data_IF_456319476302
#
_entry.id   IF_456319476302
#
_cell.length_a   1.000
_cell.length_b   1.000
_cell.length_c   1.000
_cell.angle_alpha   90.00
_cell.angle_beta   90.00
_cell.angle_gamma   90.00
#
_symmetry.space_group_name_H-M   'P 1'
#
loop_
_entity.id
_entity.type
_entity.pdbx_description
1 polymer ?
#
# COMPACT_ATOMS: atom_id res chain seq x y z
N UNK A 1 -35.63 19.22 -21.99
CA UNK A 1 -34.29 17.95 -22.49
C UNK A 1 -33.16 18.69 -21.91
N UNK A 2 -32.69 19.66 -21.48
CA UNK A 2 -31.31 19.82 -21.06
C UNK A 2 -31.06 19.46 -19.72
N UNK A 3 -32.10 19.34 -18.97
CA UNK A 3 -31.60 19.28 -17.76
C UNK A 3 -31.70 17.86 -17.19
N UNK A 4 -32.67 17.13 -17.69
CA UNK A 4 -31.96 15.79 -17.77
C UNK A 4 -31.12 15.39 -18.11
N UNK A 5 -30.20 15.77 -19.01
CA UNK A 5 -29.06 15.48 -19.58
C UNK A 5 -28.33 15.93 -19.12
N UNK A 6 -28.05 16.85 -17.99
CA UNK A 6 -26.89 17.20 -16.86
C UNK A 6 -27.16 16.37 -15.95
N UNK A 7 -28.24 16.14 -15.32
CA UNK A 7 -28.13 15.45 -14.01
C UNK A 7 -27.93 13.82 -14.40
N UNK A 8 -28.14 13.17 -16.03
CA UNK A 8 -27.95 12.10 -16.06
C UNK A 8 -26.25 12.31 -15.94
N UNK A 9 -25.22 13.12 -16.68
CA UNK A 9 -24.01 13.31 -16.64
C UNK A 9 -23.51 13.90 -15.39
N UNK A 10 -24.36 14.15 -14.57
CA UNK A 10 -23.54 14.38 -12.76
C UNK A 10 -23.61 12.90 -11.87
N UNK A 11 -24.90 11.95 -12.56
CA UNK A 11 -24.99 10.55 -11.83
C UNK A 11 -23.71 9.71 -12.65
N UNK A 12 -23.42 9.90 -13.89
CA UNK A 12 -22.75 8.93 -14.29
C UNK A 12 -21.23 9.49 -14.05
N UNK A 13 -20.99 11.05 -13.80
CA UNK A 13 -19.38 10.83 -13.31
C UNK A 13 -19.35 10.07 -11.73
N UNK A 14 -20.29 10.25 -10.93
CA UNK A 14 -19.88 9.41 -9.32
C UNK A 14 -20.39 8.28 -9.38
N UNK A 15 -19.65 7.31 -10.75
CA UNK A 15 -19.36 5.66 -10.32
C UNK A 15 -17.86 5.45 -10.82
N UNK A 16 -17.09 6.90 -11.53
CA UNK A 16 -15.98 6.10 -11.76
C UNK A 16 -14.82 6.60 -11.15
N UNK A 17 -15.14 6.39 -9.94
CA UNK A 17 -13.95 6.70 -8.41
C UNK A 17 -14.20 6.00 -7.43
N UNK A 18 -12.71 4.94 -7.35
CA UNK A 18 -12.46 3.97 -6.06
C UNK A 18 -13.07 4.31 -4.94
N UNK A 19 -13.71 3.64 -4.29
CA UNK A 19 -14.23 3.77 -3.02
C UNK A 19 -12.76 3.02 -2.34
N UNK A 20 -12.16 4.09 -1.00
CA UNK A 20 -11.49 4.01 -0.36
C UNK A 20 -11.90 2.30 0.49
N UNK A 21 -11.49 1.28 0.77
CA UNK A 21 -11.63 -0.10 0.96
C UNK A 21 -11.38 -0.06 2.58
N UNK A 22 -9.98 -0.09 2.72
CA UNK A 22 -9.04 -0.02 3.64
C UNK A 22 -8.24 0.72 3.85
N UNK A 23 -6.95 1.00 5.06
CA UNK A 23 -6.19 1.89 5.67
C UNK A 23 -5.05 1.33 6.55
N UNK A 24 -4.19 1.20 6.49
CA UNK A 24 -3.28 0.90 6.91
C UNK A 24 -2.13 1.42 7.01
N UNK A 25 -1.54 1.19 8.81
CA UNK A 25 -0.12 1.58 9.53
C UNK A 25 1.17 1.21 8.82
N UNK A 26 2.23 1.79 8.53
CA UNK A 26 3.41 0.97 8.34
C UNK A 26 3.79 0.31 9.51
N UNK A 27 4.33 -0.53 9.67
CA UNK A 27 4.65 -0.92 11.17
C UNK A 27 6.26 -0.27 11.78
N UNK A 28 5.89 0.33 13.16
CA UNK A 28 7.37 0.93 13.59
C UNK A 28 9.12 -0.26 13.84
N UNK A 29 8.11 -1.22 13.36
CA UNK A 29 9.25 -2.68 12.87
C UNK A 29 9.74 -2.81 12.01
N UNK A 30 9.05 -2.19 11.00
CA UNK A 30 9.42 -2.51 9.26
C UNK A 30 10.07 -1.29 8.60
N UNK A 31 11.15 -1.75 7.41
CA UNK A 31 11.79 -0.66 7.30
C UNK A 31 10.98 0.45 6.10
N UNK A 32 10.95 1.19 5.67
CA UNK A 32 10.42 2.26 5.28
C UNK A 32 10.31 1.73 3.67
N UNK A 33 9.60 1.54 2.71
CA UNK A 33 9.65 1.54 1.30
C UNK A 33 10.59 2.23 0.75
N UNK A 34 11.09 1.80 -0.30
CA UNK A 34 12.35 1.98 -1.13
C UNK A 34 11.90 3.31 -1.50
N UNK A 35 10.36 3.31 -2.03
CA UNK A 35 10.09 4.65 -2.82
C UNK A 35 10.13 5.93 -2.23
N UNK A 36 10.11 5.90 -1.08
CA UNK A 36 10.39 7.30 0.39
C UNK A 36 11.93 7.14 0.60
N UNK A 37 12.37 8.26 0.94
CA UNK A 37 13.52 8.72 1.33
C UNK A 37 13.50 9.70 2.39
N UNK A 38 13.71 9.40 3.98
CA UNK A 38 13.55 10.37 4.79
C UNK A 38 14.17 11.61 4.66
N UNK A 39 13.78 12.87 4.79
CA UNK A 39 14.20 13.84 4.91
C UNK A 39 15.78 14.09 5.70
N UNK A 40 16.80 14.90 5.07
CA UNK A 40 17.62 15.48 6.37
C UNK A 40 17.65 15.61 7.55
N UNK A 41 18.05 15.48 8.54
CA UNK A 41 17.60 15.98 10.11
C UNK A 41 16.24 14.94 10.91
N UNK A 42 15.37 14.22 9.61
CA UNK A 42 14.14 13.51 10.37
C UNK A 42 14.42 12.30 10.98
N UNK A 43 14.06 11.72 12.39
CA UNK A 43 14.22 10.51 12.14
C UNK A 43 13.19 9.84 11.76
N UNK A 44 13.52 8.62 11.72
CA UNK A 44 12.38 7.57 10.91
C UNK A 44 11.17 7.16 12.06
N UNK A 45 11.28 7.73 13.49
CA UNK A 45 9.87 8.05 14.43
C UNK A 45 8.92 9.05 14.37
N UNK A 46 9.62 9.98 13.79
CA UNK A 46 9.01 11.08 12.91
C UNK A 46 8.33 10.90 11.69
N UNK A 47 8.41 9.73 11.06
CA UNK A 47 7.66 9.65 9.46
C UNK A 47 6.66 8.32 10.07
N UNK A 48 5.31 8.89 9.51
CA UNK A 48 3.96 8.14 9.31
C UNK A 48 4.07 7.62 7.35
N UNK A 49 4.15 6.18 7.33
CA UNK A 49 3.80 6.05 5.98
C UNK A 49 2.28 5.02 5.96
N UNK A 50 1.30 5.53 5.35
CA UNK A 50 -0.11 4.74 5.50
C UNK A 50 -0.19 4.19 3.95
N UNK A 51 -1.13 2.84 3.89
CA UNK A 51 -1.54 2.24 2.95
C UNK A 51 -2.78 2.13 1.92
N UNK A 52 -3.27 2.91 1.15
CA UNK A 52 -4.98 2.68 1.01
C UNK A 52 -5.01 1.91 0.40
N UNK A 53 -6.23 0.76 0.61
CA UNK A 53 -6.75 0.42 -0.69
C UNK A 53 -7.92 0.72 -1.41
N UNK A 54 -7.92 0.61 -2.34
CA UNK A 54 -9.31 1.06 -3.05
C UNK A 54 -10.25 0.09 -3.79
N UNK A 55 -11.37 -0.35 -3.73
CA UNK A 55 -12.25 -0.90 -4.10
C UNK A 55 -11.90 -1.46 -6.05
N UNK A 56 -11.17 -0.34 -6.59
CA UNK A 56 -10.97 -0.65 -8.30
C UNK A 56 -8.66 -1.04 -8.35
N UNK A 57 -8.53 -1.80 -7.32
CA UNK A 57 -7.48 -2.14 -7.44
C UNK A 57 -6.29 -1.85 -7.03
N UNK A 58 -6.41 -0.24 -6.85
CA UNK A 58 -5.52 1.18 -6.85
C UNK A 58 -4.93 0.90 -5.02
N UNK A 59 -4.24 0.95 -5.28
CA UNK A 59 -2.76 0.87 -3.61
C UNK A 59 -2.03 2.36 -3.89
N UNK A 60 -2.54 3.17 -2.57
CA UNK A 60 -1.87 4.45 -2.40
C UNK A 60 -1.30 4.29 -1.33
N UNK A 61 0.16 4.86 -1.52
CA UNK A 61 0.81 5.26 0.04
C UNK A 61 1.20 6.92 0.13
N UNK A 62 0.79 7.06 1.23
CA UNK A 62 1.12 8.24 1.49
C UNK A 62 2.23 7.85 2.83
N UNK A 63 3.23 9.38 2.53
CA UNK A 63 4.33 9.36 3.75
C UNK A 63 3.71 10.86 3.71
N UNK A 64 3.88 10.90 5.67
CA UNK A 64 3.89 11.88 6.08
C UNK A 64 5.54 12.08 7.22
N UNK A 65 6.06 13.27 7.27
CA UNK A 65 7.11 13.31 7.88
C UNK A 65 7.11 15.09 8.76
N UNK A 66 7.31 14.91 9.83
CA UNK A 66 7.25 15.95 10.83
C UNK A 66 9.26 16.94 10.47
N UNK A 67 9.11 17.59 10.01
CA UNK A 67 10.29 18.41 10.13
C UNK A 67 10.30 20.12 10.11
N UNK A 68 10.78 20.52 11.37
CA UNK A 68 11.46 21.76 12.36
C UNK A 68 9.41 22.38 12.50
N UNK A 69 8.70 22.02 12.68
CA UNK A 69 7.38 21.57 13.06
C UNK A 69 6.52 22.39 11.29
N UNK A 70 6.83 21.64 10.04
CA UNK A 70 6.35 21.51 8.89
C UNK A 70 6.11 20.07 8.81
N UNK A 71 4.68 19.44 8.42
CA UNK A 71 4.77 18.74 7.45
C UNK A 71 5.27 18.76 6.11
N UNK A 72 5.68 17.84 5.61
CA UNK A 72 6.35 17.01 3.90
C UNK A 72 5.05 15.98 4.16
N UNK A 73 4.56 16.10 2.94
CA UNK A 73 3.54 14.73 2.64
C UNK A 73 3.90 14.52 1.27
N UNK A 74 3.64 13.04 0.86
CA UNK A 74 4.08 12.58 -0.47
C UNK A 74 2.82 11.59 -0.06
N UNK A 75 2.42 11.92 -2.21
CA UNK A 75 1.85 10.64 -2.44
C UNK A 75 1.78 9.70 -3.52
N UNK A 76 2.29 8.58 -3.48
CA UNK A 76 2.32 7.67 -4.82
C UNK A 76 1.77 6.26 -4.87
N UNK A 77 0.94 6.26 -6.36
CA UNK A 77 0.04 5.26 -6.73
C UNK A 77 0.87 4.13 -7.18
N UNK A 78 0.68 3.00 -6.81
CA UNK A 78 1.18 2.01 -7.58
C UNK A 78 0.31 0.69 -7.57
N UNK A 79 1.22 -0.01 -9.30
CA UNK A 79 -0.09 -0.66 -9.67
C UNK A 79 0.39 -2.17 -9.17
N UNK A 80 -0.93 -2.75 -8.69
CA UNK A 80 -0.63 -3.68 -7.75
C UNK A 80 -0.51 -5.27 -9.15
N UNK A 81 0.17 -6.33 -8.42
CA UNK A 81 0.86 -7.34 -9.79
C UNK A 81 -0.64 -8.39 -10.15
N UNK A 82 -1.51 -8.24 -8.99
CA UNK A 82 -3.00 -9.02 -8.79
C UNK A 82 -3.42 -8.08 -7.84
N UNK A 83 -5.17 -8.14 -8.68
CA UNK A 83 -6.49 -8.01 -7.83
C UNK A 83 -6.64 -8.67 -6.80
N UNK A 84 -6.66 -7.98 -5.61
CA UNK A 84 -6.38 -8.79 -3.93
C UNK A 84 -5.33 -9.40 -3.45
N UNK A 85 -5.12 -10.24 -2.31
CA UNK A 85 -4.00 -10.69 -1.80
C UNK A 85 -3.18 -11.75 -2.20
N UNK A 86 -2.25 -11.93 -2.27
CA UNK A 86 -1.86 -13.10 -2.89
C UNK A 86 -1.11 -14.08 -1.43
N UNK A 87 -1.43 -15.00 -1.59
CA UNK A 87 -1.10 -16.48 -0.31
C UNK A 87 -0.07 -17.25 -0.48
N UNK A 88 0.71 -17.44 0.33
CA UNK A 88 1.44 -18.71 0.07
C UNK A 88 1.23 -19.27 -0.01
N UNK A 89 1.55 -21.01 -0.43
CA UNK A 89 0.92 -22.64 -0.72
C UNK A 89 1.04 -23.01 0.56
N UNK A 90 2.44 -22.94 1.43
CA UNK A 90 2.82 -23.11 2.67
C UNK A 90 3.12 -21.71 3.45
N UNK A 91 2.60 -20.76 4.25
CA UNK A 91 2.74 -20.06 4.53
C UNK A 91 3.66 -20.29 6.24
N UNK A 92 4.54 -19.51 6.42
CA UNK A 92 5.38 -19.41 7.62
C UNK A 92 4.50 -20.09 8.56
N UNK A 93 4.93 -20.70 10.10
CA UNK A 93 4.22 -21.14 10.47
C UNK A 93 4.27 -20.11 11.58
N UNK A 94 2.98 -20.19 12.53
CA UNK A 94 3.00 -19.20 13.70
C UNK A 94 2.16 -17.94 13.49
N UNK A 95 1.29 -17.84 12.04
CA UNK A 95 0.38 -17.08 11.72
C UNK A 95 -1.15 -17.35 11.93
N UNK A 96 -2.15 -16.83 12.03
CA UNK A 96 -3.47 -16.66 12.45
C UNK A 96 -3.86 -17.73 11.02
N UNK A 97 -5.27 -18.37 10.53
CA UNK A 97 -5.25 -18.79 9.48
C UNK A 97 -5.69 -17.97 8.58
N UNK A 98 -5.48 -18.10 7.13
CA UNK A 98 -5.03 -17.23 6.40
C UNK A 98 -4.47 -16.20 5.81
N UNK A 99 -3.30 -16.49 7.18
CA UNK A 99 -2.56 -15.39 6.88
C UNK A 99 -1.23 -16.00 7.08
N UNK A 100 0.29 -15.51 6.93
CA UNK A 100 0.16 -13.98 5.90
C UNK A 100 -0.53 -13.66 4.43
N UNK A 101 -0.60 -12.39 4.11
CA UNK A 101 -1.30 -11.89 2.94
C UNK A 101 -0.27 -11.06 2.41
N UNK A 102 0.25 -11.16 0.84
CA UNK A 102 0.77 -10.13 0.47
C UNK A 102 0.44 -9.31 -0.55
N UNK A 103 1.11 -8.30 -0.71
CA UNK A 103 0.99 -7.59 -2.49
C UNK A 103 2.12 -7.35 -2.73
N UNK A 104 2.12 -7.76 -4.54
CA UNK A 104 3.50 -6.74 -4.97
C UNK A 104 2.76 -5.90 -5.41
N UNK A 105 4.18 -5.02 -5.27
CA UNK A 105 3.68 -3.50 -5.45
C UNK A 105 4.77 -2.88 -6.37
N UNK A 106 4.24 -2.13 -7.90
CA UNK A 106 5.54 -1.62 -8.27
C UNK A 106 5.41 -0.30 -8.55
N UNK A 107 6.28 0.89 -7.90
CA UNK A 107 6.53 2.24 -8.69
C UNK A 107 7.37 2.81 -8.63
N UNK A 108 7.69 3.19 -9.11
CA UNK A 108 8.80 4.04 -10.11
C UNK A 108 9.57 3.10 -10.78
N UNK A 109 9.39 1.76 -10.74
CA UNK A 109 10.57 0.62 -11.21
C UNK A 109 11.00 -0.33 -10.45
N UNK A 110 10.62 0.25 -9.16
CA UNK A 110 11.14 -0.28 -7.74
C UNK A 110 9.92 -0.93 -6.84
N UNK A 111 10.24 -2.48 -7.12
CA UNK A 111 9.31 -3.40 -6.93
C UNK A 111 9.36 -3.94 -5.01
N UNK A 112 8.12 -3.73 -4.47
CA UNK A 112 8.25 -3.99 -3.19
C UNK A 112 7.23 -5.10 -2.95
N UNK A 113 7.02 -5.94 -1.52
CA UNK A 113 6.10 -6.96 -1.08
C UNK A 113 5.33 -6.50 0.39
N UNK A 114 4.33 -6.43 0.22
CA UNK A 114 3.62 -5.66 1.47
C UNK A 114 3.19 -7.02 1.96
N UNK A 115 3.51 -7.19 3.28
CA UNK A 115 2.98 -8.31 4.63
C UNK A 115 1.97 -7.88 4.93
N UNK A 116 1.20 -8.52 5.19
CA UNK A 116 -0.47 -8.29 6.57
C UNK A 116 -0.38 -9.76 7.16
N UNK A 117 0.43 -9.32 8.47
CA UNK A 117 0.55 -10.85 9.07
C UNK A 117 -0.72 -11.40 10.33
N UNK A 118 -1.71 -10.55 10.04
CA UNK A 118 -3.04 -10.84 10.78
C UNK A 118 -3.65 -9.91 10.70
N UNK A 119 -5.00 -10.21 11.03
CA UNK A 119 -6.27 -9.34 10.87
C UNK A 119 -6.34 -8.22 11.72
N UNK A 120 -5.32 -7.08 11.37
CA UNK A 120 -4.78 -5.55 12.05
C UNK A 120 -4.84 -4.72 11.16
N UNK A 121 -4.88 -3.12 11.20
CA UNK A 121 -4.51 -2.38 10.75
C UNK A 121 -2.99 -1.67 10.58
N UNK A 122 -2.04 -2.75 10.25
CA UNK A 122 -0.98 -2.63 10.07
C UNK A 122 -0.04 -3.55 8.96
N UNK A 123 0.76 -3.07 8.34
CA UNK A 123 1.71 -3.50 7.19
C UNK A 123 2.94 -4.09 7.52
N UNK A 124 3.73 -4.72 7.00
CA UNK A 124 5.15 -4.83 6.56
C UNK A 124 5.43 -4.30 5.53
N UNK A 125 6.39 -4.12 5.23
CA UNK A 125 8.05 -4.50 4.39
C UNK A 125 8.72 -5.76 4.33
N UNK A 126 8.14 -6.81 3.19
CA UNK A 126 8.88 -8.00 3.86
C UNK A 126 10.27 -8.21 2.71
N UNK A 127 11.39 -8.74 3.44
CA UNK A 127 12.50 -8.36 2.34
C UNK A 127 13.11 -10.01 2.03
N UNK A 128 11.97 -11.36 3.27
CA UNK A 128 12.26 -12.64 3.41
C UNK A 128 12.14 -12.71 1.74
N UNK A 129 13.35 -13.74 1.39
CA UNK A 129 14.11 -13.78 0.10
C UNK A 129 13.10 -15.23 -0.15
N UNK A 130 12.69 -15.98 0.44
CA UNK A 130 12.06 -17.01 0.31
C UNK A 130 10.39 -16.79 -0.50
N UNK A 131 9.93 -15.71 0.71
CA UNK A 131 8.84 -14.96 0.10
C UNK A 131 8.76 -14.43 -1.47
N UNK A 132 9.94 -13.81 -1.47
CA UNK A 132 10.12 -12.99 -2.74
C UNK A 132 10.24 -14.21 -4.00
N UNK A 133 11.14 -15.26 -4.01
CA UNK A 133 10.98 -16.35 -4.96
C UNK A 133 9.47 -17.18 -4.64
N UNK A 134 8.91 -17.56 -4.06
CA UNK A 134 8.04 -18.17 -4.22
C UNK A 134 6.81 -17.13 -4.86
N UNK A 135 6.54 -15.88 -4.71
CA UNK A 135 5.63 -14.77 -5.24
C UNK A 135 6.79 -14.85 -6.86
N UNK A 136 7.50 -15.16 -7.12
CA UNK A 136 8.15 -14.82 -8.93
C UNK A 136 8.36 -13.39 -8.66
N UNK A 137 9.07 -12.77 -7.58
CA UNK A 137 9.75 -11.37 -7.95
C UNK A 137 11.46 -11.56 -7.67
N UNK A 138 11.97 -10.79 -8.61
CA UNK A 138 13.06 -11.04 -8.52
C UNK A 138 13.12 -9.58 -7.77
N UNK A 139 14.19 -9.65 -6.86
CA UNK A 139 15.13 -8.30 -5.80
C UNK A 139 15.84 -7.45 -6.91
N UNK A 140 15.77 -6.31 -7.15
CA UNK A 140 16.28 -5.21 -7.70
C UNK A 140 16.87 -4.65 -6.83
#
# INVERSE_FOLDING_TARGET
MKILSRIVIVYLALILTGCLESSFDLSDESRLPRWFSIPEGVSRSDVKVTLDYYTDGEAVFNFLALQEKTFIREKLSGDTLKNGPLKLKNPPAGYPKHYPMYQVITINGITEIIEHRKMESVFYITDDPAVWKTLGVEQR
#
